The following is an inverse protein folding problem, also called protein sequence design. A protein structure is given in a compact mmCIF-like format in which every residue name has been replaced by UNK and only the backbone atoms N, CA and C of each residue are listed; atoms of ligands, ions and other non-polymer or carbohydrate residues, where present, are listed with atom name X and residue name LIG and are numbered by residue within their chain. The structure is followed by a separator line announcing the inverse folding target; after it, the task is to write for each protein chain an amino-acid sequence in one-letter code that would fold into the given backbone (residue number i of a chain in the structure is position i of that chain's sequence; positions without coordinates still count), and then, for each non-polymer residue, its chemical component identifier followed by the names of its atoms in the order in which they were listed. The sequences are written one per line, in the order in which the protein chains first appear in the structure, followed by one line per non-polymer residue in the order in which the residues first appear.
data_IF_695181993072
#
_entry.id   IF_695181993072
#
_cell.length_a   1.000
_cell.length_b   1.000
_cell.length_c   1.000
_cell.angle_alpha   90.00
_cell.angle_beta   90.00
_cell.angle_gamma   90.00
#
_symmetry.space_group_name_H-M   'P 1'
#
loop_
_entity.id
_entity.type
_entity.pdbx_description
1 polymer ?
#
# COMPACT_ATOMS: atom_id res chain seq x y z
N UNK A 1 -11.34 -5.60 -29.53
CA UNK A 1 -10.45 -5.11 -28.43
C UNK A 1 -9.32 -5.73 -29.04
N UNK A 2 -8.00 -4.81 -28.78
CA UNK A 2 -6.79 -5.66 -28.14
C UNK A 2 -6.92 -6.39 -27.43
N UNK A 3 -5.81 -7.58 -26.95
CA UNK A 3 -5.88 -8.37 -25.78
C UNK A 3 -4.16 -8.00 -25.19
N UNK A 4 -4.21 -7.37 -24.13
CA UNK A 4 -3.36 -7.70 -23.37
C UNK A 4 -2.82 -8.81 -22.71
N UNK A 5 -1.87 -8.55 -22.40
CA UNK A 5 -1.11 -9.62 -21.05
C UNK A 5 -0.85 -8.98 -19.87
N UNK A 6 -1.73 -9.49 -19.23
CA UNK A 6 -1.54 -8.84 -17.58
C UNK A 6 -1.22 -9.18 -16.77
N UNK A 7 -0.04 -8.92 -15.91
CA UNK A 7 0.32 -9.34 -14.56
C UNK A 7 -0.27 -8.54 -13.28
N UNK A 8 -1.03 -9.16 -12.85
CA UNK A 8 -2.29 -8.99 -11.12
C UNK A 8 -0.76 -9.26 -10.38
N UNK A 9 -0.60 -7.86 -9.57
CA UNK A 9 0.56 -8.01 -8.57
C UNK A 9 -0.24 -7.25 -7.31
N UNK A 10 0.44 -8.43 -6.37
CA UNK A 10 -0.41 -8.29 -5.01
C UNK A 10 0.55 -9.21 -4.06
N UNK A 11 0.44 -8.90 -2.81
CA UNK A 11 1.15 -9.43 -1.27
C UNK A 11 0.29 -9.85 -0.71
N UNK A 12 -0.03 -11.43 -1.25
CA UNK A 12 -1.06 -12.77 -0.42
C UNK A 12 -0.67 -12.62 1.12
N UNK A 13 -1.64 -12.09 2.01
CA UNK A 13 -2.05 -12.76 3.35
C UNK A 13 -0.87 -13.79 4.03
N UNK A 14 -0.85 -15.10 3.04
CA UNK A 14 -0.51 -16.41 3.46
C UNK A 14 1.09 -16.49 3.13
N UNK A 15 1.48 -15.96 2.53
CA UNK A 15 3.04 -15.60 2.01
C UNK A 15 3.53 -14.24 2.61
N UNK A 16 3.14 -13.60 4.04
CA UNK A 16 3.48 -12.62 4.50
C UNK A 16 4.24 -13.09 5.72
N UNK A 17 5.52 -12.37 6.21
CA UNK A 17 7.05 -12.63 7.15
C UNK A 17 6.23 -12.86 8.33
N UNK A 18 6.06 -14.12 8.52
CA UNK A 18 5.79 -14.03 10.51
C UNK A 18 6.94 -13.97 10.98
N UNK A 19 7.01 -13.05 12.49
CA UNK A 19 7.62 -12.55 13.12
C UNK A 19 6.83 -13.26 14.44
N UNK A 20 8.05 -13.31 15.54
CA UNK A 20 7.23 -13.51 16.73
C UNK A 20 7.07 -12.29 17.75
N UNK A 21 5.79 -12.16 18.08
CA UNK A 21 5.38 -11.06 19.37
C UNK A 21 4.80 -10.22 17.89
N UNK A 22 4.33 -10.27 16.73
CA UNK A 22 4.03 -9.69 15.78
C UNK A 22 2.14 -9.07 16.26
N UNK A 23 1.81 -8.10 16.25
CA UNK A 23 -0.09 -8.04 16.43
C UNK A 23 -0.47 -8.60 15.16
N UNK A 24 -1.86 -8.91 15.63
CA UNK A 24 -2.76 -10.03 15.19
C UNK A 24 -2.92 -9.05 13.77
N UNK A 25 -3.22 -8.08 13.92
CA UNK A 25 -3.66 -7.01 12.47
C UNK A 25 -2.42 -6.45 12.22
N UNK A 26 -1.30 -6.80 11.96
CA UNK A 26 -0.07 -6.63 11.18
C UNK A 26 -0.21 -6.56 9.83
N UNK A 27 -1.26 -7.58 9.24
CA UNK A 27 -1.41 -7.68 7.82
C UNK A 27 -2.73 -7.79 7.20
N UNK A 28 -3.25 -6.95 8.03
CA UNK A 28 -4.85 -6.93 7.50
C UNK A 28 -4.99 -5.69 6.51
N UNK A 29 -4.09 -5.20 5.76
CA UNK A 29 -4.25 -4.74 4.19
C UNK A 29 -3.71 -5.59 3.28
N UNK A 30 -3.01 -6.69 3.82
CA UNK A 30 -2.50 -7.86 2.91
C UNK A 30 -4.12 -8.71 2.20
N UNK A 31 -3.97 -9.04 0.66
CA UNK A 31 -5.20 -9.27 0.04
C UNK A 31 -5.20 -10.76 0.69
N UNK A 32 -6.57 -11.59 0.22
CA UNK A 32 -7.06 -13.22 0.32
C UNK A 32 -6.49 -13.49 -1.11
N UNK A 33 -6.21 -14.80 -1.22
CA UNK A 33 -6.53 -15.41 -2.32
C UNK A 33 -7.82 -15.57 -3.59
N UNK A 34 -8.97 -15.80 -2.68
CA UNK A 34 -10.09 -14.92 -3.01
C UNK A 34 -10.45 -13.89 -3.54
N UNK A 35 -9.48 -12.89 -3.30
CA UNK A 35 -9.58 -11.09 -3.90
C UNK A 35 -8.78 -11.87 -5.18
N UNK A 36 -7.96 -12.03 -5.06
CA UNK A 36 -6.79 -12.05 -6.05
C UNK A 36 -7.47 -13.03 -7.35
N UNK A 37 -7.88 -14.39 -7.24
CA UNK A 37 -8.55 -15.39 -7.62
C UNK A 37 -9.83 -14.29 -8.60
N UNK A 38 -10.92 -13.41 -7.77
CA UNK A 38 -11.69 -12.82 -8.08
C UNK A 38 -11.58 -11.64 -9.50
N UNK A 39 -10.55 -10.89 -9.37
CA UNK A 39 -9.59 -10.21 -9.84
C UNK A 39 -9.39 -10.73 -10.97
N UNK A 40 -8.18 -11.90 -11.23
CA UNK A 40 -8.11 -12.34 -12.38
C UNK A 40 -8.78 -13.29 -13.16
N UNK A 41 -9.90 -13.94 -12.80
CA UNK A 41 -11.17 -13.78 -13.61
C UNK A 41 -12.20 -12.89 -14.03
N UNK A 42 -11.96 -11.19 -13.25
CA UNK A 42 -12.61 -10.56 -13.85
C UNK A 42 -11.93 -9.83 -15.24
N UNK A 43 -10.65 -10.14 -15.24
CA UNK A 43 -9.28 -9.79 -15.80
C UNK A 43 -9.64 -10.45 -17.07
N UNK A 44 -10.00 -11.74 -16.95
CA UNK A 44 -10.21 -12.75 -18.10
C UNK A 44 -11.28 -12.60 -19.06
N UNK A 45 -12.68 -12.35 -18.11
CA UNK A 45 -13.86 -11.80 -18.64
C UNK A 45 -13.87 -11.00 -19.53
N UNK A 46 -13.10 -9.97 -19.04
CA UNK A 46 -12.73 -8.36 -20.09
C UNK A 46 -12.02 -9.20 -21.04
N UNK A 47 -11.43 -10.21 -21.93
CA UNK A 47 -10.88 -10.83 -22.83
C UNK A 47 -9.08 -10.31 -23.13
N UNK A 48 -8.82 -10.98 -21.39
CA UNK A 48 -7.17 -10.24 -21.44
C UNK A 48 -6.30 -11.34 -21.15
N UNK A 49 -5.42 -12.06 -21.05
CA UNK A 49 -4.46 -12.84 -20.28
C UNK A 49 -4.10 -12.51 -19.04
N UNK A 50 -4.14 -13.10 -17.53
CA UNK A 50 -3.97 -13.00 -16.40
C UNK A 50 -3.20 -13.86 -15.91
N UNK A 51 -2.30 -13.32 -14.89
CA UNK A 51 -1.68 -14.39 -14.47
C UNK A 51 -1.21 -13.50 -13.12
N UNK A 52 -1.74 -14.02 -12.10
CA UNK A 52 -0.79 -13.38 -10.40
C UNK A 52 0.63 -13.61 -10.52
N UNK A 53 1.35 -12.56 -10.23
CA UNK A 53 2.69 -12.86 -9.61
C UNK A 53 2.43 -12.10 -8.29
N UNK A 54 3.73 -12.86 -7.03
CA UNK A 54 3.54 -12.60 -5.67
C UNK A 54 4.58 -10.76 -5.79
N UNK A 55 4.33 -9.86 -5.11
CA UNK A 55 5.00 -8.51 -4.82
C UNK A 55 6.40 -9.30 -3.94
N UNK A 56 6.79 -9.68 -4.28
CA UNK A 56 7.77 -10.12 -3.12
C UNK A 56 9.89 -9.97 -4.12
N UNK A 57 10.71 -10.15 -3.69
CA UNK A 57 11.77 -10.50 -3.89
C UNK A 57 12.59 -10.65 -5.05
N UNK A 58 11.54 -12.00 -5.57
CA UNK A 58 11.88 -12.27 -6.58
C UNK A 58 10.74 -12.04 -8.09
N UNK A 59 10.44 -11.07 -7.84
CA UNK A 59 9.14 -9.85 -8.59
C UNK A 59 9.91 -9.70 -10.08
N UNK A 60 11.48 -9.39 -10.18
CA UNK A 60 12.19 -8.53 -11.03
C UNK A 60 12.31 -10.14 -11.89
N UNK A 61 12.69 -11.26 -11.15
CA UNK A 61 12.47 -12.37 -12.30
C UNK A 61 11.60 -13.00 -13.12
N UNK A 62 10.49 -12.69 -12.21
CA UNK A 62 8.74 -13.70 -12.85
C UNK A 62 8.40 -12.33 -13.97
N UNK A 63 8.98 -10.93 -13.84
CA UNK A 63 8.15 -9.90 -14.59
C UNK A 63 8.84 -10.63 -15.67
N UNK A 64 10.32 -10.67 -15.64
CA UNK A 64 11.49 -10.88 -17.49
C UNK A 64 10.86 -12.28 -17.77
N UNK A 65 10.76 -13.61 -17.13
CA UNK A 65 9.73 -14.52 -17.37
C UNK A 65 8.47 -14.14 -18.35
N UNK A 66 7.66 -13.57 -17.43
CA UNK A 66 6.88 -13.31 -17.83
C UNK A 66 6.12 -12.55 -19.16
N UNK A 67 7.06 -11.50 -19.02
CA UNK A 67 7.00 -9.90 -20.08
C UNK A 67 5.47 -9.56 -20.33
N UNK A 68 4.74 -9.12 -19.07
CA UNK A 68 3.56 -8.30 -19.26
C UNK A 68 3.30 -7.30 -20.12
N UNK A 69 2.32 -6.99 -21.11
CA UNK A 69 2.08 -5.51 -21.78
C UNK A 69 1.79 -4.82 -20.21
N UNK A 70 1.26 -4.89 -19.29
CA UNK A 70 0.82 -3.77 -18.31
C UNK A 70 0.48 -4.59 -16.82
N UNK A 71 1.07 -4.42 -15.81
CA UNK A 71 0.60 -4.71 -14.17
C UNK A 71 -0.29 -4.45 -13.96
N UNK A 72 -1.54 -4.63 -13.67
CA UNK A 72 -2.50 -4.62 -12.34
C UNK A 72 -1.68 -4.62 -11.14
N UNK A 73 -1.58 -3.35 -10.48
CA UNK A 73 -0.67 -3.29 -9.44
C UNK A 73 -1.28 -2.92 -7.92
N UNK A 74 -1.67 -4.11 -6.76
CA UNK A 74 -2.63 -3.66 -5.89
C UNK A 74 -1.49 -4.03 -4.80
N UNK A 75 -0.18 -4.26 -5.16
CA UNK A 75 0.97 -4.65 -3.87
C UNK A 75 1.06 -3.56 -2.81
N UNK A 76 0.87 -3.79 -1.27
CA UNK A 76 1.32 -3.45 -0.01
C UNK A 76 2.46 -2.87 -0.02
N UNK A 77 3.56 -4.49 0.15
CA UNK A 77 4.67 -4.20 0.46
C UNK A 77 4.83 -5.07 1.68
N UNK A 78 5.68 -5.33 2.35
CA UNK A 78 6.16 -5.81 3.36
C UNK A 78 6.57 -4.89 4.82
N UNK A 79 7.75 -3.85 4.18
CA UNK A 79 8.54 -3.48 5.40
C UNK A 79 8.91 -2.70 4.38
N UNK A 80 9.15 -0.55 5.25
CA UNK A 80 9.88 0.30 5.16
C UNK A 80 8.61 1.43 4.77
N UNK A 81 9.17 2.10 5.02
CA UNK A 81 8.09 3.57 5.11
C UNK A 81 7.46 3.90 4.24
N UNK A 82 8.10 3.47 2.57
CA UNK A 82 7.19 3.58 1.52
C UNK A 82 6.31 2.52 1.21
N UNK A 83 6.01 1.29 1.68
CA UNK A 83 5.91 0.01 1.23
C UNK A 83 5.11 -0.22 -0.01
N UNK A 84 4.43 0.37 0.17
CA UNK A 84 3.36 0.67 -1.48
C UNK A 84 4.05 0.88 -2.57
N UNK A 85 4.73 1.89 -3.13
CA UNK A 85 5.56 2.48 -3.70
C UNK A 85 6.72 1.53 -4.84
N UNK A 86 7.27 0.63 -3.60
CA UNK A 86 8.18 0.00 -4.35
C UNK A 86 8.01 -1.23 -5.28
N UNK A 87 6.71 -1.49 -5.37
CA UNK A 87 6.64 -1.85 -6.84
C UNK A 87 6.31 -1.70 -7.93
N UNK A 88 5.48 -0.22 -7.85
CA UNK A 88 5.86 1.06 -8.84
C UNK A 88 6.99 1.38 -9.18
N UNK A 89 7.77 1.57 -8.24
CA UNK A 89 9.33 1.86 -8.56
C UNK A 89 10.26 1.18 -9.24
N UNK A 90 10.40 -0.12 -8.92
CA UNK A 90 10.71 -1.01 -9.55
C UNK A 90 9.86 -1.53 -11.39
N UNK A 91 8.78 -1.11 -11.17
CA UNK A 91 8.41 -0.95 -12.53
C UNK A 91 8.33 -0.19 -13.49
N UNK A 92 8.87 1.13 -13.23
CA UNK A 92 9.57 2.24 -13.82
C UNK A 92 10.38 2.04 -14.40
N UNK A 93 11.50 1.58 -13.31
CA UNK A 93 13.26 1.17 -13.59
C UNK A 93 12.76 0.26 -14.72
N UNK A 94 11.76 -0.65 -14.72
CA UNK A 94 11.43 -1.92 -15.45
C UNK A 94 11.36 -1.09 -17.03
N UNK A 95 10.56 -0.19 -17.42
CA UNK A 95 9.73 0.15 -17.87
C UNK A 95 8.51 -0.14 -18.58
N UNK A 96 7.93 -1.07 -17.45
CA UNK A 96 6.65 -1.92 -17.58
C UNK A 96 6.00 -0.96 -17.25
N UNK A 97 4.23 -0.47 -17.96
CA UNK A 97 3.51 0.08 -18.07
C UNK A 97 2.42 -0.62 -16.44
N UNK A 98 1.87 -0.01 -15.62
CA UNK A 98 1.09 0.00 -14.49
C UNK A 98 -0.08 0.74 -14.10
N UNK A 99 -0.90 -0.33 -13.29
CA UNK A 99 -2.39 0.88 -13.13
C UNK A 99 -2.13 1.11 -11.40
N UNK A 100 -2.86 2.19 -11.61
CA UNK A 100 -3.08 2.87 -9.77
C UNK A 100 -2.20 4.60 -10.21
N UNK A 101 -1.63 4.36 -8.81
CA UNK A 101 -0.88 5.50 -8.42
C UNK A 101 0.79 5.77 -8.72
N UNK A 102 1.68 6.82 -9.14
CA UNK A 102 2.93 6.92 -9.11
C UNK A 102 3.55 6.73 -7.99
N UNK A 103 4.92 6.41 -8.38
CA UNK A 103 5.54 6.35 -7.01
C UNK A 103 5.84 7.18 -5.85
N UNK A 104 5.90 8.45 -6.09
CA UNK A 104 5.57 9.67 -5.06
C UNK A 104 4.07 9.74 -4.74
N UNK A 105 3.25 9.44 -6.02
CA UNK A 105 2.24 9.65 -4.92
C UNK A 105 1.64 8.65 -3.87
N UNK A 106 2.07 7.43 -4.30
CA UNK A 106 1.57 6.29 -3.03
C UNK A 106 2.63 6.42 -1.83
N UNK A 107 4.02 7.05 -2.07
CA UNK A 107 5.19 7.86 -0.67
C UNK A 107 4.39 8.97 -0.17
N UNK A 108 3.82 9.55 -0.82
CA UNK A 108 2.92 10.72 0.05
C UNK A 108 1.53 10.28 0.39
N UNK A 109 0.99 9.68 -0.19
CA UNK A 109 -0.56 8.94 0.30
C UNK A 109 -0.10 7.78 1.66
N UNK A 110 0.82 7.00 1.69
CA UNK A 110 0.91 6.59 2.52
C UNK A 110 1.34 7.04 4.38
N UNK A 111 2.15 8.41 4.17
CA UNK A 111 2.19 9.51 5.29
C UNK A 111 1.31 10.06 5.49
N UNK A 112 0.90 10.24 6.55
CA UNK A 112 -0.37 10.98 6.67
C UNK A 112 -0.24 12.00 7.44
N UNK A 113 1.27 12.21 7.87
CA UNK A 113 1.95 13.77 8.07
C UNK A 113 2.13 14.21 6.92
N UNK A 114 3.39 13.54 6.12
CA UNK A 114 3.54 14.23 5.17
C UNK A 114 2.66 14.79 3.88
N UNK A 115 1.29 14.00 3.75
CA UNK A 115 -0.13 14.14 3.30
C UNK A 115 -0.69 15.53 3.61
N UNK A 116 -0.23 15.82 4.69
CA UNK A 116 -1.41 16.21 5.33
C UNK A 116 -0.45 18.06 5.09
N UNK A 117 0.94 17.74 5.54
CA UNK A 117 1.95 19.25 5.36
C UNK A 117 1.45 19.37 3.63
N UNK A 118 1.55 18.72 2.48
CA UNK A 118 1.15 18.67 1.85
C UNK A 118 -0.05 19.36 1.03
N UNK A 119 -1.48 19.05 2.04
CA UNK A 119 -2.76 19.73 1.83
C UNK A 119 -2.57 20.86 2.52
N UNK A 120 -1.88 21.47 3.73
CA UNK A 120 -1.67 22.56 3.69
C UNK A 120 -1.24 23.62 3.60
N UNK A 121 -0.05 23.23 2.88
CA UNK A 121 0.97 24.27 1.61
C UNK A 121 -0.20 24.83 0.65
N UNK A 122 -0.80 23.48 0.50
CA UNK A 122 -2.25 24.00 -1.01
C UNK A 122 -3.35 24.68 -0.44
N UNK A 123 -3.65 25.33 0.92
CA UNK A 123 -4.72 25.54 1.67
C UNK A 123 -5.74 24.56 1.82
N UNK A 124 -5.86 23.38 1.64
CA UNK A 124 -6.96 22.26 1.86
C UNK A 124 -7.02 22.31 3.34
N UNK A 125 -8.16 22.18 3.77
CA UNK A 125 -8.17 22.13 5.16
C UNK A 125 -8.03 20.01 5.54
N UNK A 126 -7.09 20.28 6.97
CA UNK A 126 -6.78 19.17 7.57
C UNK A 126 -6.99 18.81 9.05
N UNK A 127 -7.56 17.89 9.71
CA UNK A 127 -7.30 18.23 11.03
C UNK A 127 -5.85 19.01 11.63
N UNK A 128 -5.94 19.57 12.51
CA UNK A 128 -4.84 19.90 13.38
C UNK A 128 -4.12 18.35 13.84
N UNK A 129 -2.51 18.33 14.46
CA UNK A 129 -2.10 17.10 14.34
C UNK A 129 -0.85 17.15 14.83
N UNK A 130 -0.16 16.47 15.73
CA UNK A 130 1.14 16.16 15.92
C UNK A 130 1.59 15.04 15.66
N UNK A 131 2.85 14.83 15.10
CA UNK A 131 3.25 13.70 15.17
C UNK A 131 4.25 13.15 16.24
N UNK A 132 4.23 11.82 17.06
CA UNK A 132 4.90 11.76 17.84
C UNK A 132 5.97 10.30 17.60
N UNK A 133 7.30 10.50 18.04
CA UNK A 133 7.65 9.40 17.95
C UNK A 133 8.26 8.47 19.28
N UNK A 134 7.72 9.15 20.56
CA UNK A 134 8.01 8.53 21.66
C UNK A 134 6.49 8.93 22.73
N UNK A 135 6.25 8.64 23.65
CA UNK A 135 5.07 8.21 23.91
C UNK A 135 4.90 9.19 25.47
N UNK A 136 6.19 9.74 25.80
CA UNK A 136 6.51 11.01 26.62
C UNK A 136 6.35 11.92 26.36
N UNK A 137 6.22 12.16 24.74
CA UNK A 137 5.99 14.06 24.13
C UNK A 137 4.60 14.54 24.54
N UNK A 138 4.88 16.11 25.04
CA UNK A 138 4.18 16.90 25.25
C UNK A 138 3.39 17.11 24.02
N UNK A 139 1.79 16.60 24.74
CA UNK A 139 0.38 17.06 23.17
C UNK A 139 0.65 18.73 23.29
N UNK A 140 0.94 19.22 22.14
CA UNK A 140 0.60 20.43 22.30
C UNK A 140 -0.67 21.01 22.37
N UNK A 141 -0.57 22.56 22.46
CA UNK A 141 -1.67 23.30 23.50
C UNK A 141 -2.70 23.64 22.69
N UNK A 142 -2.47 23.46 21.08
CA UNK A 142 -3.60 23.31 20.01
C UNK A 142 -4.32 22.63 19.70
N UNK A 143 -3.75 21.26 20.64
CA UNK A 143 -4.49 19.86 20.43
C UNK A 143 -5.32 19.85 21.35
N UNK A 144 -6.90 19.89 21.09
CA UNK A 144 -7.88 19.82 22.39
C UNK A 144 -8.88 18.26 22.25
N UNK A 145 -8.86 17.75 23.42
CA UNK A 145 -9.52 16.36 23.72
C UNK A 145 -11.51 16.63 22.61
N UNK A 146 -11.72 15.68 22.43
CA UNK A 146 -11.07 14.29 22.02
C UNK A 146 -10.16 14.32 20.86
N UNK A 147 -9.06 13.52 21.32
CA UNK A 147 -7.70 13.12 20.25
C UNK A 147 -7.95 12.07 19.81
N UNK A 148 -7.21 11.66 18.20
CA UNK A 148 -7.29 10.51 17.72
C UNK A 148 -5.86 10.07 17.64
N UNK A 149 -5.61 8.79 18.03
CA UNK A 149 -4.16 8.58 17.84
C UNK A 149 -4.20 7.73 16.83
N UNK A 150 -3.40 7.55 16.10
CA UNK A 150 -3.45 6.28 14.66
C UNK A 150 -1.74 5.83 14.16
N UNK A 151 -0.83 5.37 13.77
CA UNK A 151 0.09 4.97 13.21
C UNK A 151 0.32 5.94 11.97
N UNK A 152 1.53 6.35 11.87
CA UNK A 152 1.22 7.78 10.82
C UNK A 152 1.56 7.07 9.06
N UNK A 153 2.16 5.71 9.53
CA UNK A 153 2.20 4.89 7.63
C UNK A 153 1.39 3.51 7.97
N UNK A 154 0.09 3.61 8.31
CA UNK A 154 -0.54 2.38 8.53
C UNK A 154 -2.14 2.49 7.58
N UNK A 155 -2.88 1.37 7.08
CA UNK A 155 -3.86 1.34 6.89
C UNK A 155 -4.45 0.46 7.38
N UNK A 156 -6.29 0.60 6.88
CA UNK A 156 -7.24 -1.02 7.18
C UNK A 156 -7.57 -0.86 8.57
N UNK A 157 -6.79 0.39 9.34
CA UNK A 157 -7.08 0.57 10.81
C UNK A 157 -5.98 -0.23 11.97
N UNK A 158 -5.27 -0.77 10.98
CA UNK A 158 -4.01 -1.17 12.12
C UNK A 158 -3.34 -0.70 13.06
N UNK A 159 -3.53 -1.04 14.25
CA UNK A 159 -2.81 0.15 15.23
C UNK A 159 -4.16 1.03 16.26
N UNK A 160 -5.19 0.78 15.52
CA UNK A 160 -6.65 1.66 15.98
C UNK A 160 -7.57 0.53 16.60
N UNK A 161 -7.96 1.23 17.82
CA UNK A 161 -8.70 0.73 18.64
C UNK A 161 -10.23 1.54 18.94
N UNK A 162 -11.01 0.84 19.84
CA UNK A 162 -11.34 1.90 20.93
C UNK A 162 -10.85 2.52 22.01
N UNK A 163 -9.36 2.29 22.15
CA UNK A 163 -8.55 2.83 23.18
C UNK A 163 -8.18 4.69 22.31
N UNK A 164 -8.05 4.18 21.10
CA UNK A 164 -7.57 5.31 20.45
C UNK A 164 -8.37 6.85 20.26
N UNK A 165 -9.22 7.03 21.47
CA UNK A 165 -9.98 8.21 21.50
C UNK A 165 -9.96 8.70 22.82
#
# INVERSE_FOLDING_TARGET
MKQFKVALLANLKKNAPHIDGMPADQWADLDSEKTIESLVEAIRAGGHTCEFLEGNYTLIDTLRQYKPDICYNICEGHFGDSREAQVPALLEMMRIPYTGSQVLTLSLALDKAMTKRILHWHELPTPAFQTCESADEEISEDLHFPLFVKPTREGTGMGVSSKSI
#
